data_IF_649337664470
#
_entry.id   IF_649337664470
#
_cell.length_a   1.000
_cell.length_b   1.000
_cell.length_c   1.000
_cell.angle_alpha   90.00
_cell.angle_beta   90.00
_cell.angle_gamma   90.00
#
_symmetry.space_group_name_H-M   'P 1'
#
loop_
_entity.id
_entity.type
_entity.pdbx_description
1 polymer ?
#
# COMPACT_ATOMS: atom_id res chain seq x y z
N UNK A 1 -8.97 -22.49 13.87
CA UNK A 1 -8.17 -21.83 12.88
C UNK A 1 -7.24 -20.64 13.17
N UNK A 2 -6.22 -20.23 13.52
CA UNK A 2 -5.55 -19.46 13.69
C UNK A 2 -5.37 -18.46 12.61
N UNK A 3 -5.55 -17.03 12.68
CA UNK A 3 -5.18 -15.94 11.68
C UNK A 3 -4.02 -14.86 11.68
N UNK A 4 -3.39 -15.40 10.83
CA UNK A 4 -1.57 -14.69 10.97
C UNK A 4 -1.89 -13.44 10.26
N UNK A 5 -1.89 -12.30 10.68
CA UNK A 5 -1.70 -10.72 9.89
C UNK A 5 -0.46 -10.38 10.19
N UNK A 6 -0.08 -10.57 8.53
CA UNK A 6 1.32 -10.04 7.61
C UNK A 6 1.67 -8.99 7.75
N UNK A 7 2.95 -8.65 8.18
CA UNK A 7 3.49 -7.69 8.35
C UNK A 7 4.52 -7.39 7.33
N UNK A 8 5.00 -6.19 6.82
CA UNK A 8 6.61 -6.02 6.41
C UNK A 8 6.79 -4.61 6.96
N UNK A 9 8.21 -4.29 7.68
CA UNK A 9 8.05 -3.10 8.13
C UNK A 9 7.14 -2.69 9.30
N UNK A 10 6.46 -1.62 9.27
CA UNK A 10 4.76 -1.20 9.86
C UNK A 10 3.69 -1.44 9.29
N UNK A 11 3.80 -1.67 8.16
CA UNK A 11 2.99 -1.86 7.15
C UNK A 11 1.99 -3.07 6.97
N UNK A 12 0.68 -3.08 7.27
CA UNK A 12 -0.12 -4.36 7.34
C UNK A 12 -0.28 -4.56 5.57
N UNK A 13 -0.15 -6.39 5.48
CA UNK A 13 0.04 -6.49 4.14
C UNK A 13 -1.15 -7.47 3.64
N UNK A 14 -1.29 -8.50 4.29
CA UNK A 14 -2.73 -9.54 4.00
C UNK A 14 -2.81 -10.21 5.69
N UNK A 15 -3.95 -11.12 5.93
CA UNK A 15 -4.53 -12.00 6.93
C UNK A 15 -4.64 -13.23 5.98
N UNK A 16 -3.23 -14.12 6.78
CA UNK A 16 -3.41 -15.64 6.09
C UNK A 16 -4.16 -16.47 7.04
N UNK A 17 -4.69 -17.60 7.15
CA UNK A 17 -5.42 -18.27 7.85
C UNK A 17 -4.92 -20.00 7.57
N UNK A 18 -4.53 -20.28 8.68
CA UNK A 18 -3.74 -21.78 8.74
C UNK A 18 -4.42 -22.14 10.52
N UNK A 19 -3.92 -23.53 10.25
CA UNK A 19 -3.67 -23.90 11.32
C UNK A 19 -2.59 -24.11 12.85
N UNK A 20 -3.05 -24.11 14.20
CA UNK A 20 -1.77 -24.36 15.35
C UNK A 20 -1.02 -25.60 14.57
N UNK A 21 -1.37 -26.79 14.04
CA UNK A 21 -0.98 -28.17 13.80
C UNK A 21 -0.21 -28.14 12.19
N UNK A 22 -0.23 -27.07 11.74
CA UNK A 22 0.30 -26.82 10.46
C UNK A 22 1.70 -26.83 10.58
N UNK A 23 2.50 -27.17 9.88
CA UNK A 23 3.91 -27.15 9.61
C UNK A 23 4.14 -25.99 9.28
N UNK A 24 5.42 -25.29 10.00
CA UNK A 24 5.80 -23.62 9.45
C UNK A 24 6.36 -23.53 8.12
N UNK A 25 6.91 -24.91 7.67
CA UNK A 25 7.45 -24.81 6.55
C UNK A 25 6.79 -24.71 5.39
N UNK A 26 5.25 -25.05 5.44
CA UNK A 26 4.41 -24.63 4.99
C UNK A 26 3.82 -23.51 4.74
N UNK A 27 3.41 -23.16 6.06
CA UNK A 27 2.89 -21.64 6.57
C UNK A 27 4.22 -20.34 5.96
N UNK A 28 5.14 -20.79 5.91
CA UNK A 28 6.46 -19.81 5.23
C UNK A 28 6.45 -19.91 3.75
N UNK A 29 6.45 -21.03 3.43
CA UNK A 29 6.41 -21.40 2.08
C UNK A 29 5.17 -20.12 1.43
N UNK A 30 3.97 -20.71 1.68
CA UNK A 30 2.50 -20.16 1.28
C UNK A 30 2.63 -18.46 1.61
N UNK A 31 2.80 -17.96 2.63
CA UNK A 31 2.82 -16.73 3.01
C UNK A 31 3.92 -16.19 1.75
N UNK A 32 5.13 -16.29 1.49
CA UNK A 32 5.93 -16.16 0.95
C UNK A 32 5.42 -15.91 -0.74
N UNK A 33 5.03 -16.98 -0.79
CA UNK A 33 4.28 -17.33 -2.27
C UNK A 33 3.09 -16.27 -2.47
N UNK A 34 2.10 -15.99 -1.32
CA UNK A 34 1.03 -14.41 -1.24
C UNK A 34 1.46 -13.54 -1.78
N UNK A 35 2.34 -13.15 -0.67
CA UNK A 35 3.76 -12.16 -0.71
C UNK A 35 3.70 -11.79 -2.27
N UNK A 36 5.34 -12.26 -2.39
CA UNK A 36 5.51 -12.13 -3.94
C UNK A 36 4.54 -12.18 -5.22
N UNK A 37 3.30 -12.90 -5.02
CA UNK A 37 2.58 -12.99 -5.84
C UNK A 37 1.50 -11.35 -6.15
N UNK A 38 1.31 -11.16 -4.63
CA UNK A 38 0.68 -9.28 -4.75
C UNK A 38 1.73 -8.44 -5.29
N UNK A 39 3.14 -8.46 -4.93
CA UNK A 39 4.15 -7.91 -5.75
C UNK A 39 4.12 -7.73 -7.19
N UNK A 40 4.03 -9.39 -7.41
CA UNK A 40 3.96 -9.17 -9.00
C UNK A 40 2.45 -8.99 -9.91
N UNK A 41 1.44 -8.99 -9.31
CA UNK A 41 -0.20 -8.16 -9.56
C UNK A 41 0.56 -6.85 -9.90
N UNK A 42 1.16 -6.25 -8.73
CA UNK A 42 1.15 -4.75 -8.47
C UNK A 42 2.25 -4.22 -9.82
N UNK A 43 3.63 -4.91 -10.08
CA UNK A 43 3.92 -4.76 -11.13
C UNK A 43 3.44 -4.97 -12.78
N UNK A 44 2.68 -5.78 -12.61
CA UNK A 44 1.83 -6.42 -13.72
C UNK A 44 0.92 -5.22 -14.26
N UNK A 45 -0.02 -4.45 -13.30
CA UNK A 45 -0.39 -3.66 -13.45
C UNK A 45 -0.46 -2.47 -13.06
N UNK A 46 0.83 -2.19 -12.92
CA UNK A 46 1.54 -0.96 -13.80
C UNK A 46 2.44 -1.06 -15.01
N UNK A 47 2.97 -1.86 -15.70
CA UNK A 47 3.61 -2.26 -16.68
C UNK A 47 1.91 -2.19 -17.92
N UNK A 48 0.58 -2.24 -17.08
CA UNK A 48 -0.69 -2.39 -17.58
C UNK A 48 -0.99 -0.36 -18.11
N UNK A 49 -0.48 -0.18 -16.81
CA UNK A 49 -1.04 1.63 -17.14
C UNK A 49 -0.11 2.10 -18.33
N UNK A 50 1.16 1.34 -18.70
CA UNK A 50 1.96 2.36 -19.76
C UNK A 50 1.61 1.88 -20.86
N UNK A 51 0.83 0.17 -20.90
CA UNK A 51 0.61 -0.41 -22.04
C UNK A 51 -0.85 0.22 -22.69
N UNK A 52 -2.04 0.56 -21.50
CA UNK A 52 -3.01 1.88 -22.30
C UNK A 52 -2.77 3.19 -22.76
N UNK A 53 -1.43 3.68 -22.45
CA UNK A 53 -1.11 4.55 -22.62
C UNK A 53 -0.43 5.05 -24.17
N UNK A 54 0.72 4.08 -24.39
CA UNK A 54 1.91 4.37 -25.01
C UNK A 54 1.73 2.79 -26.13
N UNK A 55 0.75 1.90 -25.74
CA UNK A 55 0.72 0.45 -26.28
C UNK A 55 1.90 -0.64 -25.97
N UNK A 56 2.52 -1.50 -26.46
CA UNK A 56 3.34 -2.37 -26.58
C UNK A 56 5.08 -1.89 -26.28
N UNK A 57 5.36 -2.67 -25.65
CA UNK A 57 7.55 -2.59 -25.80
C UNK A 57 7.68 -2.35 -27.22
N UNK A 58 8.54 -1.67 -27.36
CA UNK A 58 9.64 -1.59 -28.39
C UNK A 58 10.91 -3.04 -28.46
N UNK A 59 10.88 -3.29 -29.72
CA UNK A 59 12.34 -4.24 -29.19
C UNK A 59 13.55 -3.75 -28.52
N UNK A 60 14.54 -4.79 -27.80
CA UNK A 60 15.25 -3.67 -27.25
C UNK A 60 16.55 -3.34 -27.73
N UNK A 61 16.70 -4.13 -29.36
CA UNK A 61 17.75 -3.30 -30.35
C UNK A 61 17.07 -1.49 -30.43
N UNK A 62 15.88 -1.21 -30.47
CA UNK A 62 15.45 0.12 -30.56
C UNK A 62 15.20 1.22 -29.41
N UNK A 63 14.70 0.21 -28.51
CA UNK A 63 14.29 1.60 -27.59
C UNK A 63 15.81 2.59 -27.02
N UNK A 64 15.02 3.52 -27.04
CA UNK A 64 16.43 4.80 -26.73
C UNK A 64 16.76 5.47 -27.77
N UNK A 65 16.80 4.71 -28.86
CA UNK A 65 17.28 4.99 -30.22
C UNK A 65 16.54 6.25 -30.12
N UNK A 66 16.85 7.34 -31.23
CA UNK A 66 15.94 8.67 -31.53
C UNK A 66 15.13 8.16 -33.24
N UNK A 67 14.05 8.95 -33.78
CA UNK A 67 13.47 8.14 -34.59
C UNK A 67 14.71 8.48 -36.01
N UNK A 68 15.60 9.10 -36.02
CA UNK A 68 16.92 9.13 -36.67
C UNK A 68 17.39 8.59 -37.48
N UNK A 69 18.28 7.87 -35.73
CA UNK A 69 18.91 6.61 -35.79
C UNK A 69 18.00 5.59 -35.93
N UNK A 70 16.90 5.33 -35.56
CA UNK A 70 16.46 3.91 -36.26
C UNK A 70 16.06 3.82 -38.06
N UNK A 71 16.06 5.07 -38.64
CA UNK A 71 15.66 5.29 -40.07
C UNK A 71 17.45 4.62 -40.63
N UNK A 72 18.56 5.47 -40.17
CA UNK A 72 19.92 5.82 -40.49
C UNK A 72 20.05 3.97 -40.05
N UNK A 73 19.80 2.69 -38.89
CA UNK A 73 20.19 1.87 -38.63
C UNK A 73 19.17 1.09 -39.65
N UNK A 74 18.19 1.07 -40.09
CA UNK A 74 17.20 0.71 -40.69
C UNK A 74 16.48 -0.34 -40.06
N UNK A 75 16.06 -0.26 -38.40
CA UNK A 75 15.76 -0.93 -37.73
C UNK A 75 14.05 -0.91 -38.02
N UNK A 76 13.35 -1.66 -38.05
CA UNK A 76 11.61 -1.87 -37.85
C UNK A 76 11.02 -3.09 -36.90
N UNK A 77 10.09 -2.25 -36.39
CA UNK A 77 9.58 -3.16 -35.29
C UNK A 77 8.52 -4.06 -36.09
N UNK A 78 9.16 -5.01 -35.78
CA UNK A 78 8.07 -6.66 -36.48
C UNK A 78 7.21 -7.03 -35.80
N UNK A 79 7.08 -6.77 -34.31
CA UNK A 79 5.96 -6.75 -33.30
C UNK A 79 4.90 -5.65 -33.40
N UNK A 80 4.99 -4.48 -34.65
CA UNK A 80 3.88 -2.92 -34.73
C UNK A 80 2.92 -3.83 -34.99
N UNK A 81 2.83 -4.78 -36.03
CA UNK A 81 2.22 -5.22 -37.64
C UNK A 81 1.36 -6.44 -36.61
N UNK A 82 2.10 -7.27 -35.59
CA UNK A 82 1.71 -8.49 -35.19
C UNK A 82 0.56 -7.96 -33.96
N UNK A 83 1.17 -7.22 -33.09
CA UNK A 83 0.77 -7.06 -31.97
C UNK A 83 -0.17 -6.15 -31.84
N UNK A 84 -1.51 -5.94 -32.94
CA UNK A 84 -2.24 -4.94 -32.53
C UNK A 84 -3.04 -4.92 -32.07
N UNK A 85 -4.16 -4.23 -31.44
CA UNK A 85 -4.52 -4.09 -30.31
C UNK A 85 -5.98 -4.46 -30.95
N UNK A 86 -7.11 -4.71 -30.41
CA UNK A 86 -8.39 -5.09 -31.10
C UNK A 86 -9.06 -3.99 -30.94
N UNK A 87 -9.55 -3.62 -32.00
CA UNK A 87 -10.61 -2.75 -32.82
C UNK A 87 -9.77 -1.62 -33.46
N UNK A 88 -7.55 -1.49 -33.24
CA UNK A 88 -6.88 -0.90 -34.05
C UNK A 88 -6.80 0.09 -32.73
N UNK A 89 -5.74 1.35 -33.69
CA UNK A 89 -4.95 2.13 -32.19
C UNK A 89 -4.87 3.37 -32.74
N UNK A 90 -4.93 4.74 -31.64
CA UNK A 90 -4.38 5.47 -31.68
C UNK A 90 -2.75 5.98 -31.49
N UNK A 91 -2.30 7.27 -32.13
CA UNK A 91 -0.82 7.33 -32.29
C UNK A 91 -0.73 8.06 -31.03
N UNK A 92 -0.23 7.85 -29.56
CA UNK A 92 0.17 8.54 -28.49
C UNK A 92 1.73 8.46 -28.42
N UNK A 93 3.05 9.24 -28.59
CA UNK A 93 4.15 8.57 -28.67
C UNK A 93 4.41 8.37 -26.97
N UNK A 94 5.60 7.60 -26.91
CA UNK A 94 5.81 7.33 -25.16
C UNK A 94 6.88 8.39 -24.97
N UNK A 95 6.91 9.34 -24.17
CA UNK A 95 7.88 10.17 -23.57
C UNK A 95 9.54 9.61 -23.52
N UNK A 96 9.26 8.32 -22.80
CA UNK A 96 10.52 7.76 -22.35
C UNK A 96 10.97 7.11 -23.58
N UNK A 97 10.30 6.60 -24.96
CA UNK A 97 10.85 6.04 -25.97
C UNK A 97 11.12 4.40 -25.91
N UNK A 98 10.49 3.68 -25.00
CA UNK A 98 10.30 2.72 -24.49
C UNK A 98 9.15 2.08 -25.35
N UNK A 99 8.10 2.43 -26.04
CA UNK A 99 6.62 1.89 -26.06
C UNK A 99 7.02 2.24 -27.49
N UNK A 100 6.15 1.65 -28.30
CA UNK A 100 5.68 2.01 -29.96
C UNK A 100 4.76 2.76 -30.06
N UNK A 101 4.11 3.36 -29.09
CA UNK A 101 2.69 4.76 -29.02
C UNK A 101 1.55 4.13 -29.60
N UNK A 102 1.22 2.34 -29.94
CA UNK A 102 0.52 2.47 -30.83
C UNK A 102 -0.84 2.40 -29.02
N UNK A 103 -1.58 3.02 -29.40
CA UNK A 103 -2.44 3.40 -28.00
C UNK A 103 -3.61 2.40 -28.52
N UNK A 104 -3.86 1.47 -27.57
CA UNK A 104 -5.47 1.23 -27.58
C UNK A 104 -6.58 1.98 -27.45
N UNK A 105 -7.67 1.98 -28.65
CA UNK A 105 -8.98 2.40 -28.41
C UNK A 105 -9.43 2.66 -27.01
N UNK A 106 -10.22 3.71 -26.82
CA UNK A 106 -11.01 4.19 -25.28
C UNK A 106 -11.73 2.46 -24.88
N UNK A 107 -12.71 2.28 -25.63
CA UNK A 107 -13.05 0.67 -25.21
C UNK A 107 -12.41 -0.21 -24.77
N UNK A 108 -11.25 -0.43 -25.15
CA UNK A 108 -10.45 -1.42 -24.54
C UNK A 108 -9.58 -0.74 -23.82
N UNK A 109 -8.96 0.41 -23.91
CA UNK A 109 -8.63 0.86 -22.64
C UNK A 109 -9.02 1.23 -21.16
N UNK A 110 -10.31 0.72 -21.50
CA UNK A 110 -11.94 1.01 -20.44
C UNK A 110 -11.85 -0.93 -19.66
N UNK A 111 -11.84 -1.74 -20.30
CA UNK A 111 -11.31 -2.95 -19.98
C UNK A 111 -10.13 -3.29 -19.53
N UNK A 112 -8.88 -2.39 -19.63
CA UNK A 112 -7.85 -2.59 -18.96
C UNK A 112 -7.82 -1.99 -17.70
N UNK A 113 -8.48 -1.05 -17.96
CA UNK A 113 -8.50 -0.70 -16.41
C UNK A 113 -9.59 -0.88 -15.48
N UNK A 114 -10.81 -1.09 -15.88
CA UNK A 114 -11.14 -1.95 -15.16
C UNK A 114 -10.86 -3.58 -14.39
N UNK A 115 -10.22 -3.90 -15.57
CA UNK A 115 -9.44 -5.66 -14.88
C UNK A 115 -8.40 -5.38 -14.00
N UNK A 116 -7.53 -3.87 -14.22
CA UNK A 116 -7.01 -3.43 -13.08
C UNK A 116 -7.13 -3.25 -11.71
N UNK A 117 -8.19 -2.36 -11.32
CA UNK A 117 -8.81 -2.14 -10.36
C UNK A 117 -9.31 -3.38 -9.65
N UNK A 118 -10.33 -4.13 -10.81
CA UNK A 118 -10.84 -5.63 -9.95
C UNK A 118 -9.60 -6.38 -9.60
N UNK A 119 -8.46 -6.76 -10.13
CA UNK A 119 -7.41 -7.35 -9.59
C UNK A 119 -6.99 -6.39 -8.60
N UNK A 120 -6.60 -5.46 -7.95
CA UNK A 120 -6.40 -4.75 -7.52
C UNK A 120 -7.12 -4.86 -5.93
N UNK A 121 -8.41 -5.03 -6.37
CA UNK A 121 -9.64 -5.31 -5.04
C UNK A 121 -9.15 -6.42 -4.44
N UNK A 122 -9.02 -8.00 -5.14
CA UNK A 122 -8.76 -8.91 -4.86
C UNK A 122 -7.35 -9.20 -3.78
N UNK A 123 -6.76 -8.31 -3.69
CA UNK A 123 -5.39 -8.38 -3.18
C UNK A 123 -4.98 -6.74 -2.07
N UNK A 124 -6.21 -6.41 -2.38
CA UNK A 124 -5.69 -4.67 -1.38
C UNK A 124 -5.83 -4.84 -0.02
N UNK A 125 -4.71 -4.00 0.62
CA UNK A 125 -4.57 -4.29 2.49
C UNK A 125 -5.93 -3.64 2.78
N UNK A 126 -6.45 -3.38 2.06
CA UNK A 126 -8.20 -2.77 2.99
C UNK A 126 -8.98 -4.23 3.58
N UNK A 127 -8.57 -5.63 2.84
CA UNK A 127 -8.85 -6.57 3.28
C UNK A 127 -8.85 -7.12 4.65
N UNK A 128 -7.53 -6.55 4.99
CA UNK A 128 -6.75 -6.54 6.54
C UNK A 128 -7.76 -5.78 7.55
N UNK A 129 -8.65 -4.47 7.35
CA UNK A 129 -9.27 -4.15 7.93
C UNK A 129 -11.01 -5.23 7.66
N UNK A 130 -11.06 -5.25 6.69
CA UNK A 130 -12.29 -5.99 6.38
C UNK A 130 -12.23 -7.35 7.09
N UNK A 131 -11.16 -8.06 7.76
CA UNK A 131 -10.53 -8.83 8.82
C UNK A 131 -10.95 -10.34 7.34
N UNK A 132 -10.72 -9.81 6.13
CA UNK A 132 -10.67 -10.94 5.27
C UNK A 132 -9.27 -11.55 5.04
N UNK A 133 -9.45 -12.87 5.07
CA UNK A 133 -8.16 -13.54 4.82
C UNK A 133 -7.60 -13.64 3.78
N UNK A 134 -6.83 -13.89 2.87
CA UNK A 134 -5.94 -13.90 1.60
C UNK A 134 -5.37 -15.32 1.53
N UNK A 135 -5.98 -15.92 0.32
CA UNK A 135 -5.08 -17.40 0.07
C UNK A 135 -4.70 -17.20 -1.10
N UNK A 136 -3.53 -18.03 -1.44
CA UNK A 136 -3.39 -18.19 -3.16
C UNK A 136 -3.78 -17.86 -4.53
N UNK A 137 -4.94 -18.56 -3.79
CA UNK A 137 -6.55 -18.69 -5.29
C UNK A 137 -6.72 -17.51 -5.83
N UNK A 138 -7.02 -16.40 -4.57
CA UNK A 138 -7.36 -15.12 -4.81
C UNK A 138 -5.87 -14.50 -5.75
N UNK A 139 -4.71 -14.31 -5.59
CA UNK A 139 -3.74 -14.02 -6.31
C UNK A 139 -3.85 -14.61 -8.02
N UNK A 140 -3.87 -15.84 -7.82
CA UNK A 140 -4.23 -16.72 -8.98
C UNK A 140 -5.16 -16.07 -9.57
N UNK A 141 -6.22 -15.96 -9.19
CA UNK A 141 -7.40 -15.44 -9.76
C UNK A 141 -6.81 -13.75 -10.42
N UNK A 142 -6.78 -13.02 -9.52
CA UNK A 142 -6.28 -11.75 -10.01
C UNK A 142 -5.24 -11.57 -11.27
N UNK A 143 -4.14 -12.56 -11.63
CA UNK A 143 -3.39 -12.82 -12.33
C UNK A 143 -4.06 -13.45 -13.93
N UNK A 144 -5.05 -13.91 -13.46
CA UNK A 144 -6.28 -14.73 -14.48
C UNK A 144 -7.23 -13.81 -14.83
N UNK A 145 -7.62 -12.93 -14.25
CA UNK A 145 -8.43 -11.86 -14.79
C UNK A 145 -7.29 -10.77 -15.61
N UNK A 146 -6.68 -10.34 -15.28
CA UNK A 146 -5.03 -9.38 -16.09
C UNK A 146 -4.86 -10.07 -17.35
N UNK A 147 -4.69 -11.50 -17.08
CA UNK A 147 -4.02 -12.27 -18.88
C UNK A 147 -5.24 -12.70 -19.24
N UNK A 148 -6.82 -12.29 -19.05
CA UNK A 148 -8.02 -12.17 -20.04
C UNK A 148 -7.98 -11.29 -20.74
N UNK A 149 -8.30 -10.21 -19.80
CA UNK A 149 -8.29 -8.59 -20.40
C UNK A 149 -6.82 -8.55 -21.38
N UNK A 150 -5.97 -8.79 -21.24
CA UNK A 150 -4.88 -8.67 -22.23
C UNK A 150 -5.19 -9.63 -23.82
N UNK A 151 -5.47 -10.65 -23.26
CA UNK A 151 -5.87 -11.24 -24.39
C UNK A 151 -7.16 -11.30 -25.27
N UNK A 152 -8.05 -10.49 -24.78
CA UNK A 152 -9.10 -9.86 -25.41
C UNK A 152 -8.38 -8.19 -26.07
N UNK A 153 -7.97 -7.84 -25.52
CA UNK A 153 -7.10 -6.11 -25.90
C UNK A 153 -6.20 -6.75 -27.20
N UNK A 154 -5.12 -7.84 -27.06
CA UNK A 154 -4.15 -8.10 -27.63
C UNK A 154 -4.50 -9.85 -28.19
N UNK A 155 -5.57 -10.12 -29.15
CA UNK A 155 -5.76 -11.67 -29.54
C UNK A 155 -4.08 -12.03 -29.99
N UNK A 156 -3.41 -11.45 -30.68
CA UNK A 156 -2.11 -12.22 -30.91
C UNK A 156 -1.17 -12.43 -29.95
N UNK A 157 -1.53 -11.78 -28.78
CA UNK A 157 -0.33 -12.07 -27.59
C UNK A 157 0.39 -10.75 -27.90
N UNK A 158 1.32 -9.93 -26.21
CA UNK A 158 1.91 -9.21 -26.40
C UNK A 158 3.53 -9.76 -26.94
N UNK A 159 4.50 -8.93 -27.37
CA UNK A 159 5.77 -8.76 -27.87
C UNK A 159 6.66 -9.85 -26.88
N UNK A 160 7.43 -10.72 -26.84
CA UNK A 160 7.77 -11.45 -26.33
C UNK A 160 8.77 -11.07 -25.50
N UNK A 161 8.94 -9.94 -25.62
CA UNK A 161 10.35 -9.20 -24.54
C UNK A 161 9.62 -8.22 -23.60
N UNK A 162 8.49 -8.15 -23.89
CA UNK A 162 7.30 -7.40 -23.29
C UNK A 162 7.10 -7.72 -21.59
N UNK A 163 7.44 -6.53 -20.63
CA UNK A 163 7.56 -6.93 -19.30
C UNK A 163 6.07 -7.91 -18.83
N UNK A 164 5.35 -7.57 -19.38
CA UNK A 164 3.49 -7.87 -18.68
C UNK A 164 3.92 -9.36 -19.40
N UNK A 165 4.06 -9.58 -20.84
CA UNK A 165 4.34 -11.45 -20.97
C UNK A 165 5.76 -11.89 -20.50
N UNK A 166 6.36 -11.30 -19.86
CA UNK A 166 7.57 -12.10 -18.76
C UNK A 166 6.91 -12.21 -17.78
N UNK A 167 6.67 -11.10 -17.27
CA UNK A 167 5.79 -11.86 -15.71
C UNK A 167 5.16 -12.78 -16.19
N UNK A 168 3.80 -12.69 -16.48
CA UNK A 168 3.00 -14.02 -17.06
C UNK A 168 3.81 -15.57 -17.03
N UNK A 169 4.75 -15.56 -17.67
CA UNK A 169 5.54 -16.74 -18.08
C UNK A 169 6.87 -16.80 -17.13
N UNK A 170 6.97 -16.53 -15.71
CA UNK A 170 7.75 -16.35 -15.07
C UNK A 170 9.10 -16.44 -15.35
N UNK A 171 9.55 -15.23 -16.72
CA UNK A 171 11.09 -15.69 -17.42
C UNK A 171 11.18 -13.59 -17.16
N UNK A 172 10.14 -13.32 -16.12
CA UNK A 172 11.17 -11.93 -15.41
C UNK A 172 12.31 -11.34 -15.29
N UNK A 173 13.35 -10.22 -15.84
CA UNK A 173 14.40 -10.60 -15.21
C UNK A 173 14.07 -8.74 -14.07
N UNK A 174 14.16 -9.04 -13.10
CA UNK A 174 14.49 -7.73 -11.74
C UNK A 174 15.41 -7.51 -11.73
N UNK A 175 16.43 -7.95 -12.28
CA UNK A 175 17.99 -7.50 -11.81
C UNK A 175 18.10 -5.78 -11.83
N UNK A 176 18.41 -4.93 -10.40
CA UNK A 176 18.93 -3.82 -11.24
C UNK A 176 17.22 -2.97 -10.52
N UNK A 177 16.34 -3.45 -10.93
CA UNK A 177 14.81 -2.44 -10.31
C UNK A 177 14.90 -2.88 -8.75
N UNK A 178 13.78 -1.58 -8.49
CA UNK A 178 13.37 -1.60 -7.40
C UNK A 178 12.61 -2.94 -6.77
N UNK A 179 11.93 -3.69 -7.43
CA UNK A 179 11.57 -4.49 -7.36
C UNK A 179 12.10 -6.11 -6.98
N UNK A 180 13.46 -5.97 -7.12
CA UNK A 180 14.25 -7.04 -6.81
C UNK A 180 14.50 -6.83 -5.16
N UNK A 181 14.68 -5.66 -4.83
CA UNK A 181 15.03 -5.45 -3.27
C UNK A 181 13.65 -6.34 -2.58
N UNK A 182 12.65 -6.14 -2.86
CA UNK A 182 11.00 -6.27 -2.19
C UNK A 182 10.94 -7.47 -2.67
N UNK A 183 11.22 -8.32 -3.72
CA UNK A 183 10.83 -9.96 -4.38
C UNK A 183 11.80 -10.69 -2.89
N UNK A 184 11.32 -11.79 -2.17
CA UNK A 184 11.88 -12.64 -1.17
C UNK A 184 11.89 -13.84 -1.97
N UNK A 185 12.97 -14.06 -2.13
CA UNK A 185 13.05 -15.82 -2.89
C UNK A 185 12.94 -16.77 -1.28
N UNK A 186 12.12 -18.17 -2.27
CA UNK A 186 11.39 -18.76 -1.06
C UNK A 186 12.30 -19.50 0.46
N UNK A 187 13.79 -19.81 -0.03
CA UNK A 187 14.57 -20.35 0.75
C UNK A 187 15.17 -18.90 1.85
N UNK A 188 15.30 -17.77 1.36
CA UNK A 188 15.62 -16.25 2.13
C UNK A 188 14.69 -16.31 2.97
N UNK A 189 13.25 -16.58 3.15
CA UNK A 189 12.02 -15.82 3.79
C UNK A 189 12.20 -16.49 4.89
N UNK A 190 12.25 -14.97 5.80
CA UNK A 190 12.18 -15.32 7.39
C UNK A 190 10.73 -15.02 7.25
N UNK A 191 10.21 -15.73 8.60
CA UNK A 191 8.53 -15.23 9.51
C UNK A 191 9.02 -15.26 10.91
N UNK A 192 8.59 -13.70 11.75
CA UNK A 192 8.57 -13.51 12.87
C UNK A 192 7.48 -13.25 13.55
N UNK A 193 7.34 -13.95 15.16
CA UNK A 193 6.33 -13.28 15.74
C UNK A 193 7.23 -13.22 17.29
N UNK A 194 6.39 -12.27 17.58
CA UNK A 194 6.27 -11.91 19.30
C UNK A 194 8.35 -11.52 19.54
N UNK A 195 9.05 -11.04 18.39
CA UNK A 195 10.64 -10.63 18.05
C UNK A 195 11.73 -12.20 17.98
N UNK A 196 10.78 -13.55 18.03
CA UNK A 196 11.10 -14.86 17.89
C UNK A 196 11.24 -14.72 16.17
N UNK A 197 12.33 -15.81 15.51
CA UNK A 197 12.01 -16.17 14.40
C UNK A 197 11.23 -17.05 14.51
N UNK A 198 10.27 -17.83 13.26
CA UNK A 198 9.64 -18.89 13.61
C UNK A 198 10.35 -19.87 12.35
N UNK A 199 11.15 -21.12 13.24
CA UNK A 199 11.84 -22.24 12.57
C UNK A 199 10.96 -23.04 11.70
N UNK A 200 11.69 -23.09 10.16
CA UNK A 200 11.18 -24.31 9.84
C UNK A 200 11.28 -25.60 10.26
N UNK A 201 10.40 -26.93 9.40
CA UNK A 201 10.34 -28.23 10.59
C UNK A 201 9.67 -28.34 11.62
N UNK A 202 8.69 -27.01 12.30
CA UNK A 202 8.25 -26.86 13.28
C UNK A 202 6.77 -26.81 13.30
N UNK A 203 6.26 -27.24 14.38
CA UNK A 203 4.58 -27.10 14.45
C UNK A 203 4.15 -25.24 15.01
N UNK A 204 3.22 -24.62 14.13
CA UNK A 204 2.99 -23.82 14.43
C UNK A 204 2.72 -23.33 16.18
N UNK A 205 1.92 -23.97 16.68
CA UNK A 205 1.47 -24.30 18.01
C UNK A 205 2.64 -23.71 19.12
N UNK A 206 4.00 -24.38 18.72
CA UNK A 206 5.27 -24.02 19.34
C UNK A 206 5.56 -22.49 19.25
N UNK A 207 5.06 -21.71 18.88
CA UNK A 207 4.88 -20.08 18.69
C UNK A 207 3.82 -19.33 19.07
N UNK A 208 2.59 -19.94 18.37
CA UNK A 208 1.71 -19.34 18.82
C UNK A 208 0.79 -19.72 20.23
N UNK A 209 0.93 -20.56 20.49
CA UNK A 209 0.51 -21.80 21.10
C UNK A 209 -0.66 -22.44 20.96
N UNK A 210 -1.60 -22.93 21.90
CA UNK A 210 -2.11 -24.53 21.52
C UNK A 210 -3.30 -23.94 21.12
N UNK A 211 -3.73 -22.71 21.25
CA UNK A 211 -5.33 -22.06 20.93
C UNK A 211 -5.46 -21.85 19.51
N UNK A 212 -6.25 -22.76 19.25
CA UNK A 212 -6.85 -22.38 17.48
C UNK A 212 -7.72 -21.52 17.34
N UNK A 213 -7.89 -20.65 18.27
CA UNK A 213 -9.12 -19.20 17.94
C UNK A 213 -8.02 -18.30 17.97
N UNK A 214 -7.60 -17.82 17.69
CA UNK A 214 -6.42 -17.03 17.99
C UNK A 214 -6.02 -15.73 16.80
N UNK A 215 -5.44 -14.23 16.92
CA UNK A 215 -5.23 -14.14 16.02
C UNK A 215 -3.85 -13.20 16.22
N UNK A 216 -2.85 -13.38 15.35
CA UNK A 216 -1.85 -13.08 15.79
C UNK A 216 -0.80 -11.91 14.57
N UNK A 217 0.43 -10.94 15.39
CA UNK A 217 0.86 -10.13 14.23
C UNK A 217 2.06 -11.15 13.70
N UNK A 218 2.31 -11.41 12.47
CA UNK A 218 3.63 -11.88 12.29
C UNK A 218 4.33 -10.29 11.51
N UNK A 219 5.54 -10.81 10.85
CA UNK A 219 6.40 -10.12 10.09
C UNK A 219 7.52 -10.73 9.34
N UNK A 220 7.41 -10.61 7.70
CA UNK A 220 7.72 -11.22 6.68
C UNK A 220 9.34 -10.31 6.37
N UNK A 221 10.26 -11.02 6.61
CA UNK A 221 11.71 -10.63 6.34
C UNK A 221 12.29 -11.21 5.71
N UNK A 222 13.53 -10.73 5.06
CA UNK A 222 14.81 -11.59 3.96
C UNK A 222 15.52 -12.01 4.83
N UNK A 223 16.63 -12.77 5.14
CA UNK A 223 17.85 -13.26 5.15
C UNK A 223 18.86 -12.21 4.82
N UNK A 224 19.22 -12.04 5.90
CA UNK A 224 20.57 -10.95 6.03
C UNK A 224 20.27 -9.55 6.31
N UNK A 225 18.78 -8.89 6.49
CA UNK A 225 18.02 -7.84 7.51
C UNK A 225 18.19 -7.77 8.75
N UNK A 226 18.00 -8.79 8.68
CA UNK A 226 18.02 -9.03 10.56
C UNK A 226 17.05 -9.22 11.07
N UNK A 227 16.87 -8.75 12.67
CA UNK A 227 15.43 -9.64 13.11
C UNK A 227 14.67 -7.69 12.55
N UNK A 228 13.11 -8.05 12.53
CA UNK A 228 12.61 -6.64 12.27
C UNK A 228 12.71 -5.60 12.98
N UNK A 229 12.51 -4.64 12.65
CA UNK A 229 12.15 -3.41 13.79
C UNK A 229 11.01 -3.57 14.81
N UNK A 230 11.07 -3.21 15.82
CA UNK A 230 10.14 -2.95 16.88
C UNK A 230 9.27 -1.52 16.44
N UNK A 231 7.96 -2.08 16.08
CA UNK A 231 7.16 -0.72 16.12
C UNK A 231 7.25 0.05 17.03
N UNK A 232 7.06 1.49 16.54
CA UNK A 232 6.65 2.80 17.70
C UNK A 232 5.33 2.11 18.23
N UNK A 233 5.56 2.63 19.57
CA UNK A 233 4.56 2.19 20.93
C UNK A 233 3.54 3.52 20.30
N UNK A 234 3.53 4.43 19.52
CA UNK A 234 2.80 5.47 19.42
C UNK A 234 2.89 5.77 18.09
N UNK A 235 1.12 5.80 17.75
CA UNK A 235 1.17 6.02 16.08
C UNK A 235 1.18 7.32 16.07
N UNK A 236 1.67 7.94 14.81
CA UNK A 236 1.77 9.39 14.31
C UNK A 236 0.45 10.23 15.14
N UNK A 237 -0.96 9.69 14.45
CA UNK A 237 -1.96 10.61 14.99
C UNK A 237 -2.00 10.74 16.65
N UNK A 238 -1.48 9.58 17.01
CA UNK A 238 -1.70 9.42 18.43
C UNK A 238 -0.65 10.35 19.23
N UNK A 239 0.81 10.39 18.60
CA UNK A 239 1.70 11.44 18.84
C UNK A 239 0.75 13.44 18.03
N UNK A 240 0.71 13.08 17.71
CA UNK A 240 -0.10 14.74 17.16
C UNK A 240 -0.80 14.89 18.44
N UNK A 241 -1.68 14.46 18.94
CA UNK A 241 -2.73 14.28 20.07
C UNK A 241 -2.31 14.53 21.29
N UNK A 242 -1.06 13.50 21.35
CA UNK A 242 0.12 14.05 22.50
C UNK A 242 0.38 15.62 22.59
N UNK A 243 0.77 15.84 21.44
CA UNK A 243 1.64 16.93 21.51
C UNK A 243 0.26 18.49 21.19
N UNK A 244 -0.69 17.96 20.95
CA UNK A 244 -1.49 19.19 21.10
C UNK A 244 -1.94 19.08 22.37
N UNK A 245 -2.21 18.13 23.46
CA UNK A 245 -2.26 18.03 24.31
C UNK A 245 -1.84 18.49 25.57
N UNK A 246 -0.24 18.57 25.07
CA UNK A 246 0.43 19.11 25.81
C UNK A 246 1.00 20.76 26.02
N UNK A 247 1.01 20.99 24.79
CA UNK A 247 0.60 22.60 24.17
C UNK A 247 -0.58 22.94 24.66
N UNK A 248 -1.62 22.83 24.78
CA UNK A 248 -2.65 22.65 25.49
C UNK A 248 -2.10 23.26 26.95
N UNK A 249 -1.77 22.16 27.87
CA UNK A 249 -1.49 22.30 28.91
C UNK A 249 -0.60 23.19 29.42
N UNK A 250 0.93 23.17 28.83
CA UNK A 250 1.10 24.67 28.88
C UNK A 250 0.74 26.25 28.78
N UNK A 251 0.11 25.86 27.71
CA UNK A 251 -0.56 26.82 27.81
C UNK A 251 -1.71 27.78 28.71
N UNK A 252 -2.50 26.43 29.11
CA UNK A 252 -3.28 26.67 30.51
C UNK A 252 -2.28 26.91 31.84
N UNK A 253 -1.13 26.23 31.91
CA UNK A 253 -0.35 26.37 33.33
C UNK A 253 0.49 27.28 32.82
N UNK A 254 0.75 28.26 31.59
CA UNK A 254 1.63 29.60 31.65
C UNK A 254 0.23 30.71 32.00
N UNK A 255 -1.18 30.69 31.81
CA UNK A 255 -1.73 31.50 31.97
C UNK A 255 -2.04 30.69 33.70
N UNK A 256 -2.21 29.73 34.25
CA UNK A 256 -2.08 29.67 35.43
C UNK A 256 -0.99 30.44 36.78
N UNK A 257 0.04 30.72 35.76
CA UNK A 257 1.34 31.62 36.25
C UNK A 257 1.19 33.02 36.20
N UNK A 258 0.51 33.55 35.06
CA UNK A 258 0.57 34.77 34.80
C UNK A 258 -1.25 35.60 35.92
N UNK A 259 -1.84 34.32 36.47
CA UNK A 259 -2.89 34.59 37.23
C UNK A 259 -2.48 35.27 38.41
N UNK A 260 -2.27 36.63 38.18
CA UNK A 260 -1.66 36.98 39.92
C UNK A 260 -3.30 37.13 40.56
N UNK A 261 -3.22 36.41 41.38
CA UNK A 261 -4.29 35.96 42.87
C UNK A 261 -5.20 37.01 42.54
N UNK A 262 -5.40 38.21 42.16
CA UNK A 262 -6.22 39.38 42.50
C UNK A 262 -7.29 39.16 41.25
N UNK A 263 -7.58 38.12 40.50
CA UNK A 263 -8.56 37.91 39.96
C UNK A 263 -10.19 37.82 40.88
N UNK A 264 -9.78 37.06 41.75
CA UNK A 264 -11.11 36.59 42.81
C UNK A 264 -11.30 38.46 43.66
N UNK A 265 -10.80 39.85 43.08
CA UNK A 265 -11.29 40.92 43.91
C UNK A 265 -11.91 41.35 42.68
N UNK A 266 -11.72 40.81 41.45
CA UNK A 266 -12.70 41.82 40.63
C UNK A 266 -14.49 40.66 40.26
N UNK A 267 -14.53 38.88 40.98
CA UNK A 267 -15.43 37.98 41.26
C UNK A 267 -16.56 39.24 41.63
N UNK A 268 -17.81 38.46 41.24
CA UNK A 268 -19.39 39.27 41.97
C UNK A 268 -19.50 38.85 43.07
N UNK A 269 -18.90 37.96 43.89
CA UNK A 269 -18.99 37.30 45.26
C UNK A 269 -18.09 38.34 46.08
N UNK A 270 -17.09 38.69 45.67
CA UNK A 270 -15.96 39.58 46.66
C UNK A 270 -16.62 41.26 46.85
N UNK A 271 -18.01 41.64 45.86
CA UNK A 271 -18.01 42.75 46.10
C UNK A 271 -19.45 42.93 47.21
N UNK A 272 -18.34 43.61 48.52
CA UNK A 272 -19.62 44.03 49.28
C UNK A 272 -20.26 44.70 49.35
N UNK A 273 -20.16 45.47 48.12
CA UNK A 273 -21.70 46.66 47.84
C UNK A 273 -22.95 45.67 46.65
N UNK A 274 -22.84 44.36 46.62
CA UNK A 274 -23.83 43.90 46.17
C UNK A 274 -25.25 43.39 46.47
N UNK A 275 -25.50 43.16 47.75
CA UNK A 275 -26.14 43.01 48.96
C UNK A 275 -27.08 44.29 48.88
N UNK A 276 -26.21 45.46 48.50
CA UNK A 276 -27.06 46.93 48.76
C UNK A 276 -27.83 47.11 47.59
N UNK A 277 -26.90 46.60 46.55
CA UNK A 277 -27.84 47.24 45.03
C UNK A 277 -28.99 46.20 44.91
N UNK A 278 -28.51 44.52 45.23
CA UNK A 278 -30.05 44.07 45.19
C UNK A 278 -30.86 44.46 46.07
N UNK A 279 -30.98 45.04 47.17
CA UNK A 279 -32.27 45.69 47.81
C UNK A 279 -32.58 46.82 47.96
N UNK A 280 -31.65 47.81 47.10
CA UNK A 280 -32.35 49.22 46.48
C UNK A 280 -32.53 48.83 45.01
N UNK A 281 -32.81 48.00 44.54
CA UNK A 281 -32.88 47.44 43.23
C UNK A 281 -32.37 47.91 41.81
N UNK A 282 -31.08 47.85 42.04
CA UNK A 282 -30.23 48.53 41.29
C UNK A 282 -29.19 47.41 40.27
N UNK A 283 -29.49 46.32 40.55
CA UNK A 283 -29.22 45.27 39.96
C UNK A 283 -28.46 45.26 38.09
N UNK A 284 -29.60 46.41 38.15
CA UNK A 284 -29.76 46.77 36.58
C UNK A 284 -29.05 47.92 35.97
N UNK A 285 -28.29 48.51 36.31
CA UNK A 285 -27.82 50.04 36.76
C UNK A 285 -26.17 49.88 36.01
N UNK A 286 -25.46 49.54 35.14
CA UNK A 286 -24.74 50.02 34.45
C UNK A 286 -23.98 51.42 34.18
N UNK A 287 -23.47 51.93 35.46
CA UNK A 287 -23.15 53.10 35.61
C UNK A 287 -21.34 53.17 34.42
N UNK A 288 -21.93 54.12 32.88
CA UNK A 288 -21.11 54.20 32.04
C UNK A 288 -20.33 55.77 32.58
N UNK A 289 -18.68 55.61 32.86
CA UNK A 289 -18.29 56.64 33.13
C UNK A 289 -17.71 57.48 31.64
N UNK A 290 -18.22 58.51 31.14
CA UNK A 290 -17.65 59.08 29.86
C UNK A 290 -16.57 59.53 30.01
N UNK A 291 -15.37 59.07 29.10
CA UNK A 291 -14.09 59.19 28.93
C UNK A 291 -13.20 59.57 30.10
#
# INVERSE_FOLDING_TARGET
MVLLQVKRGDENLFIYETSVDDDTTHVIRDITAIYNGRLKVYRVCSEIEELIEHGTMLPPEMVGLTDEQILELKLKDIWAEKCIPAGGFVTNKDPLGRRNGQQPQEKMREILKKAMEDAKSFIDKKLVAARQPLQLKNVSEALNLLRGAITIVYPMQLPPHDIIRMEFNNTEDLNGTQASREVIEPAKAQLWFAGKQILSEQKLHKYVGRNDKTKVVVKINKQGEGPPGREAVLTEDMRKRMMAEAYRRQEQLKKLEQDDDDEYLNSTWADSSSLKRKVHGMDNVRFRIGQ
#
